data_IF_938888562691
#
_entry.id   IF_938888562691
#
_cell.length_a   1.000
_cell.length_b   1.000
_cell.length_c   1.000
_cell.angle_alpha   90.00
_cell.angle_beta   90.00
_cell.angle_gamma   90.00
#
_symmetry.space_group_name_H-M   'P 1'
#
loop_
_entity.id
_entity.type
_entity.pdbx_description
1 polymer ?
#
# COMPACT_ATOMS: atom_id res chain seq x y z
N UNK A 1 11.79 -25.54 -20.22
CA UNK A 1 12.51 -23.92 -19.38
C UNK A 1 11.17 -23.62 -18.58
N UNK A 2 11.32 -23.27 -17.33
CA UNK A 2 9.82 -22.67 -16.63
C UNK A 2 10.02 -21.37 -17.36
N UNK A 3 8.77 -20.06 -17.37
CA UNK A 3 8.57 -19.02 -17.61
C UNK A 3 9.15 -18.03 -16.45
N UNK A 4 9.89 -17.28 -16.88
CA UNK A 4 10.44 -16.17 -16.22
C UNK A 4 9.46 -15.09 -15.95
N UNK A 5 9.11 -14.87 -14.42
CA UNK A 5 8.08 -13.49 -14.16
C UNK A 5 9.30 -12.55 -13.35
N UNK A 6 9.03 -11.26 -13.98
CA UNK A 6 10.36 -10.12 -13.18
C UNK A 6 8.59 -9.34 -12.54
N UNK A 7 8.92 -9.21 -11.62
CA UNK A 7 7.75 -8.77 -10.71
C UNK A 7 9.06 -7.21 -10.50
N UNK A 8 8.23 -5.94 -10.49
CA UNK A 8 9.00 -5.11 -10.31
C UNK A 8 8.76 -4.55 -8.73
N UNK A 9 9.62 -3.88 -7.93
CA UNK A 9 9.42 -3.98 -6.42
C UNK A 9 10.09 -2.76 -6.42
N UNK A 10 10.13 -0.95 -7.01
CA UNK A 10 10.42 -0.13 -6.93
C UNK A 10 10.02 0.71 -5.51
N UNK A 11 8.18 -0.15 -5.51
CA UNK A 11 7.94 0.98 -4.26
C UNK A 11 7.99 0.24 -2.91
N UNK A 12 9.21 -0.75 -3.21
CA UNK A 12 9.47 -1.87 -1.25
C UNK A 12 10.82 -0.79 -1.11
N UNK A 13 11.49 -0.07 -2.07
CA UNK A 13 12.89 0.10 -2.24
C UNK A 13 13.15 1.86 -1.92
N UNK A 14 11.63 2.54 -2.03
CA UNK A 14 11.31 3.91 -1.93
C UNK A 14 11.78 4.41 -0.38
N UNK A 15 12.30 5.77 -0.37
CA UNK A 15 12.37 6.31 1.17
C UNK A 15 11.04 5.53 2.10
N UNK A 16 11.56 5.45 3.56
CA UNK A 16 10.35 5.19 4.48
C UNK A 16 9.13 5.96 4.60
N UNK A 17 8.98 7.06 3.60
CA UNK A 17 7.90 7.87 4.29
C UNK A 17 6.79 7.32 3.21
N UNK A 18 7.66 6.70 1.70
CA UNK A 18 6.76 6.16 0.74
C UNK A 18 7.35 4.81 0.06
N UNK A 19 8.27 4.06 1.06
CA UNK A 19 8.34 2.61 0.36
C UNK A 19 7.78 1.55 1.31
N UNK A 20 8.44 0.41 2.12
CA UNK A 20 7.70 -0.27 2.41
C UNK A 20 6.49 -0.54 3.52
N UNK A 21 6.44 0.44 4.29
CA UNK A 21 5.45 1.17 4.96
C UNK A 21 4.20 1.55 4.71
N UNK A 22 4.28 1.83 3.15
CA UNK A 22 3.10 2.64 2.33
C UNK A 22 2.27 1.55 2.08
N UNK A 23 1.06 1.44 1.81
CA UNK A 23 0.19 0.37 1.45
C UNK A 23 0.61 -0.70 0.16
N UNK A 24 1.23 0.42 -0.84
CA UNK A 24 1.51 -0.35 -1.77
C UNK A 24 2.57 -1.16 -1.79
N UNK A 25 3.89 -0.44 -1.19
CA UNK A 25 5.19 -1.55 -1.31
C UNK A 25 4.73 -2.08 0.06
N UNK A 26 4.45 -2.18 0.61
CA UNK A 26 3.83 -3.24 1.87
C UNK A 26 2.92 -4.68 0.93
N UNK A 27 1.76 -4.12 0.61
CA UNK A 27 1.10 -5.20 -0.45
C UNK A 27 2.37 -6.16 -1.04
N UNK A 28 3.27 -5.12 -2.07
CA UNK A 28 4.39 -6.06 -3.17
C UNK A 28 5.18 -6.81 -2.24
N UNK A 29 5.61 -6.50 -1.08
CA UNK A 29 6.19 -7.31 -0.08
C UNK A 29 5.67 -8.46 0.16
N UNK A 30 4.20 -8.29 1.01
CA UNK A 30 3.80 -9.38 1.35
C UNK A 30 3.58 -10.28 0.21
N UNK A 31 3.39 -9.96 -0.92
CA UNK A 31 3.11 -10.76 -2.07
C UNK A 31 4.55 -11.69 -2.40
N UNK A 32 5.41 -10.70 -2.46
CA UNK A 32 6.76 -11.27 -2.63
C UNK A 32 6.95 -12.47 -1.36
N UNK A 33 6.59 -11.99 -0.44
CA UNK A 33 6.91 -13.18 1.21
C UNK A 33 6.26 -14.54 0.72
N UNK A 34 5.00 -14.00 0.21
CA UNK A 34 3.92 -15.56 -0.08
C UNK A 34 4.14 -16.06 -0.79
N UNK A 35 4.53 -15.69 -2.21
CA UNK A 35 5.45 -16.32 -3.35
C UNK A 35 6.51 -17.07 -2.78
N UNK A 36 7.68 -16.58 -2.03
CA UNK A 36 8.76 -17.04 -1.33
C UNK A 36 8.22 -18.53 -0.18
N UNK A 37 6.91 -18.69 0.01
CA UNK A 37 6.37 -19.74 1.05
C UNK A 37 6.31 -20.47 -0.10
N UNK A 38 5.85 -20.92 -1.08
CA UNK A 38 5.23 -21.96 -2.31
C UNK A 38 6.53 -22.55 -2.76
N UNK A 39 6.45 -23.89 -2.66
CA UNK A 39 7.53 -24.24 -3.08
C UNK A 39 7.94 -25.07 -4.65
N UNK A 40 6.33 -24.83 -4.88
CA UNK A 40 6.38 -25.70 -6.59
C UNK A 40 5.88 -24.58 -7.40
N UNK A 41 6.42 -23.37 -7.30
CA UNK A 41 6.14 -22.52 -8.54
C UNK A 41 6.22 -22.93 -9.92
N UNK A 42 5.19 -22.92 -11.19
CA UNK A 42 5.19 -23.60 -12.17
C UNK A 42 6.12 -22.33 -13.14
N UNK A 43 6.56 -21.51 -12.54
CA UNK A 43 7.65 -19.88 -12.62
C UNK A 43 8.89 -19.89 -12.03
N UNK A 44 9.51 -19.26 -12.84
CA UNK A 44 10.97 -18.56 -11.79
C UNK A 44 10.48 -17.51 -11.52
N UNK A 45 10.96 -16.89 -10.21
CA UNK A 45 10.67 -15.33 -9.66
C UNK A 45 12.19 -14.73 -9.79
N UNK A 46 12.12 -13.29 -10.96
CA UNK A 46 13.17 -12.09 -10.32
C UNK A 46 12.60 -11.33 -10.25
N UNK A 47 13.42 -10.29 -9.27
CA UNK A 47 12.66 -8.96 -8.64
C UNK A 47 13.52 -7.98 -9.56
N UNK A 48 12.79 -6.97 -9.83
CA UNK A 48 13.31 -5.99 -10.30
C UNK A 48 13.06 -4.47 -9.60
N UNK A 49 14.03 -3.46 -8.88
CA UNK A 49 14.26 -2.43 -8.22
C UNK A 49 14.49 -1.50 -9.46
N UNK A 50 14.08 -0.08 -9.53
CA UNK A 50 14.61 1.39 -10.02
C UNK A 50 14.61 1.75 -8.91
N UNK A 51 15.37 3.35 -9.27
CA UNK A 51 16.34 4.01 -8.24
C UNK A 51 17.44 4.03 -7.32
N UNK A 52 17.87 5.51 -6.87
CA UNK A 52 18.74 5.60 -6.12
C UNK A 52 18.79 4.61 -4.94
N UNK A 53 17.78 4.79 -3.78
CA UNK A 53 17.08 3.86 -3.21
C UNK A 53 17.07 1.62 -2.83
N UNK A 54 17.33 1.61 -4.28
CA UNK A 54 17.30 0.56 -4.81
C UNK A 54 18.83 -0.26 -4.63
N UNK A 55 19.90 0.66 -4.84
CA UNK A 55 21.19 0.30 -4.38
C UNK A 55 21.62 -0.11 -2.78
N UNK A 56 21.82 -0.93 -2.79
CA UNK A 56 22.35 -1.57 -1.51
C UNK A 56 20.81 -2.01 -0.66
N UNK A 57 19.90 -1.74 -1.31
CA UNK A 57 18.54 -2.41 -0.74
C UNK A 57 18.82 -3.41 -0.80
N UNK A 58 18.59 -4.34 0.74
CA UNK A 58 18.70 -5.78 0.62
C UNK A 58 17.27 -6.26 0.98
N UNK A 59 16.41 -7.10 -0.15
CA UNK A 59 15.72 -7.95 -0.07
C UNK A 59 15.90 -9.16 0.27
N UNK A 60 16.28 -8.82 1.99
CA UNK A 60 16.52 -9.82 3.08
C UNK A 60 15.75 -11.35 2.83
N UNK A 61 16.08 -12.00 3.13
CA UNK A 61 15.04 -13.48 2.99
C UNK A 61 13.78 -13.91 2.35
N UNK A 62 13.76 -13.32 0.91
CA UNK A 62 13.28 -13.33 -0.21
C UNK A 62 14.13 -14.28 -1.08
N UNK A 63 14.12 -15.97 -1.42
CA UNK A 63 14.83 -16.57 -2.36
C UNK A 63 14.93 -16.23 -3.80
N UNK A 64 14.71 -14.76 -3.58
CA UNK A 64 14.57 -14.32 -5.10
C UNK A 64 15.77 -13.89 -5.82
N UNK A 65 16.35 -14.16 -7.29
CA UNK A 65 17.49 -13.30 -7.71
C UNK A 65 16.49 -12.02 -8.27
N UNK A 66 17.76 -10.98 -7.68
CA UNK A 66 16.85 -9.59 -7.81
C UNK A 66 18.46 -8.99 -8.81
N UNK A 67 17.89 -7.62 -9.15
CA UNK A 67 18.49 -7.07 -10.15
C UNK A 67 18.10 -5.23 -9.92
N UNK A 68 18.95 -4.52 -9.37
CA UNK A 68 19.01 -3.00 -9.02
C UNK A 68 19.45 -1.86 -9.60
N UNK A 69 18.86 -1.12 -9.89
CA UNK A 69 19.05 0.14 -11.22
C UNK A 69 18.84 1.57 -10.38
N UNK A 70 20.05 1.70 -10.78
CA UNK A 70 20.16 2.92 -9.72
C UNK A 70 19.95 4.30 -10.53
N UNK A 71 18.69 4.40 -11.17
CA UNK A 71 17.62 5.80 -11.42
C UNK A 71 17.88 7.13 -10.88
N UNK A 72 18.17 7.83 -10.58
CA UNK A 72 18.24 8.61 -9.84
C UNK A 72 16.13 9.17 -10.26
N UNK A 73 15.25 9.28 -9.05
CA UNK A 73 13.93 9.92 -9.14
C UNK A 73 13.51 11.23 -9.54
N UNK A 74 14.73 12.26 -8.95
CA UNK A 74 15.03 13.12 -9.28
C UNK A 74 15.36 14.19 -10.84
N UNK A 75 16.18 13.07 -11.35
CA UNK A 75 16.52 13.08 -12.65
C UNK A 75 15.46 13.53 -13.75
N UNK A 76 14.16 14.06 -13.87
CA UNK A 76 13.25 14.46 -14.64
C UNK A 76 12.99 12.76 -15.39
N UNK A 77 11.31 13.15 -15.59
CA UNK A 77 10.47 12.38 -16.35
C UNK A 77 11.30 11.56 -17.53
N UNK A 78 12.46 11.60 -18.31
CA UNK A 78 12.97 11.57 -19.16
C UNK A 78 13.67 10.33 -18.93
N UNK A 79 14.16 10.22 -17.94
CA UNK A 79 15.22 9.21 -17.44
C UNK A 79 14.43 8.04 -17.16
N UNK A 80 13.25 8.33 -16.47
CA UNK A 80 12.41 7.19 -16.18
C UNK A 80 11.60 6.74 -17.46
N UNK A 81 11.52 7.44 -18.27
CA UNK A 81 11.05 6.11 -19.78
C UNK A 81 11.90 5.82 -20.32
N UNK A 82 13.43 5.96 -20.51
CA UNK A 82 14.93 5.29 -20.43
C UNK A 82 14.73 3.84 -19.92
N UNK A 83 14.78 3.95 -18.59
CA UNK A 83 14.28 2.42 -17.72
C UNK A 83 13.06 1.62 -18.38
N UNK A 84 12.60 1.64 -18.93
CA UNK A 84 11.66 0.25 -19.48
C UNK A 84 12.62 -0.51 -20.75
N UNK A 85 13.50 0.67 -21.21
CA UNK A 85 14.37 0.14 -22.40
C UNK A 85 15.46 -1.31 -21.75
N UNK A 86 15.92 -0.19 -20.97
CA UNK A 86 17.11 -0.67 -20.68
C UNK A 86 16.53 -2.06 -19.93
N UNK A 87 15.83 -1.98 -18.89
CA UNK A 87 15.12 -3.29 -18.10
C UNK A 87 14.72 -4.57 -19.05
N UNK A 88 14.40 -3.83 -20.37
CA UNK A 88 14.26 -5.18 -21.51
C UNK A 88 15.00 -5.32 -22.27
N UNK A 89 16.59 -5.05 -22.09
CA UNK A 89 17.43 -5.06 -23.07
C UNK A 89 18.20 -5.90 -22.02
N UNK A 90 18.59 -5.77 -21.10
CA UNK A 90 19.59 -6.36 -19.79
C UNK A 90 19.22 -7.40 -19.00
N UNK A 91 17.48 -7.25 -18.49
CA UNK A 91 16.76 -8.43 -17.86
C UNK A 91 16.38 -9.55 -18.68
N UNK A 92 16.37 -10.81 -18.78
CA UNK A 92 15.33 -11.71 -19.73
C UNK A 92 14.37 -12.43 -18.71
N UNK A 93 13.30 -11.80 -19.58
CA UNK A 93 11.91 -12.38 -18.49
C UNK A 93 10.72 -12.37 -20.07
N UNK A 94 9.94 -13.27 -19.28
CA UNK A 94 8.51 -13.84 -20.04
C UNK A 94 7.79 -12.50 -19.96
N UNK A 95 7.30 -12.29 -18.91
CA UNK A 95 6.37 -11.54 -18.10
C UNK A 95 6.81 -10.57 -17.21
N UNK A 96 6.31 -9.54 -16.72
CA UNK A 96 6.65 -8.53 -16.58
C UNK A 96 5.28 -7.86 -15.27
N UNK A 97 5.45 -8.20 -14.37
CA UNK A 97 4.40 -8.06 -13.25
C UNK A 97 4.53 -6.32 -12.62
N UNK A 98 3.82 -5.94 -12.95
CA UNK A 98 4.09 -4.71 -11.82
C UNK A 98 2.59 -4.34 -11.21
N UNK A 99 3.07 -4.46 -9.75
CA UNK A 99 2.20 -4.77 -8.71
C UNK A 99 1.79 -3.14 -7.87
N UNK A 100 1.54 -2.16 -8.45
CA UNK A 100 1.16 -1.04 -8.28
C UNK A 100 0.61 -0.01 -9.14
N UNK A 101 -0.49 0.92 -9.31
CA UNK A 101 -1.09 1.48 -10.10
C UNK A 101 -0.38 1.95 -11.34
N UNK A 102 0.70 3.02 -11.78
CA UNK A 102 1.06 3.61 -12.96
C UNK A 102 2.72 2.96 -12.69
N UNK A 103 3.06 2.92 -14.09
CA UNK A 103 4.45 2.59 -14.49
C UNK A 103 4.46 2.83 -15.71
N UNK A 104 5.74 3.14 -16.60
CA UNK A 104 6.41 3.14 -17.77
C UNK A 104 6.73 1.70 -18.03
N UNK A 105 6.15 1.50 -19.39
CA UNK A 105 6.74 -0.01 -20.02
C UNK A 105 6.40 -0.15 -21.47
N UNK A 106 7.97 -0.52 -22.04
CA UNK A 106 8.13 -0.55 -23.34
C UNK A 106 7.24 -1.30 -24.13
N UNK A 107 7.33 -0.20 -25.31
CA UNK A 107 6.14 -1.16 -26.08
C UNK A 107 5.98 -2.41 -26.17
N UNK A 108 7.24 -3.24 -26.41
CA UNK A 108 7.81 -4.61 -26.63
C UNK A 108 7.34 -5.62 -25.42
N UNK A 109 6.96 -5.03 -24.11
CA UNK A 109 6.72 -5.59 -22.95
C UNK A 109 5.40 -6.55 -22.75
N UNK A 110 5.35 -7.75 -22.43
CA UNK A 110 4.10 -8.34 -21.96
C UNK A 110 4.27 -8.03 -20.28
N UNK A 111 3.09 -7.38 -20.21
CA UNK A 111 3.23 -7.29 -18.60
C UNK A 111 1.43 -7.53 -18.18
N UNK A 112 1.46 -7.88 -16.88
CA UNK A 112 -0.03 -7.51 -16.11
C UNK A 112 0.53 -6.64 -15.08
N UNK A 113 -0.32 -5.71 -14.42
CA UNK A 113 -0.12 -5.01 -13.18
C UNK A 113 -1.95 -5.04 -12.28
N UNK A 114 -1.09 -4.52 -11.19
CA UNK A 114 -2.27 -4.40 -10.32
C UNK A 114 -2.70 -3.27 -9.96
N UNK A 115 -3.93 -3.01 -10.15
CA UNK A 115 -4.39 -1.72 -10.04
C UNK A 115 -4.98 -1.79 -9.10
N UNK A 116 -5.02 -1.36 -7.66
CA UNK A 116 -5.11 -0.91 -6.54
C UNK A 116 -6.60 -0.28 -6.54
N UNK A 117 -6.82 0.75 -7.15
CA UNK A 117 -8.36 1.76 -7.05
C UNK A 117 -7.68 2.59 -8.68
N UNK A 118 -8.36 3.53 -8.98
CA UNK A 118 -8.90 4.45 -9.78
C UNK A 118 -8.45 5.75 -9.73
N UNK A 119 -8.07 6.05 -7.85
CA UNK A 119 -8.51 7.61 -7.22
C UNK A 119 -7.48 8.72 -8.31
N UNK A 120 -5.87 7.85 -8.39
CA UNK A 120 -5.29 8.67 -8.91
C UNK A 120 -5.22 8.99 -10.28
N UNK A 121 -6.10 8.26 -10.85
CA UNK A 121 -6.54 8.96 -12.35
C UNK A 121 -8.18 9.88 -12.17
N UNK A 122 -8.98 9.26 -11.37
CA UNK A 122 -9.78 10.71 -11.07
C UNK A 122 -9.30 11.85 -10.57
N UNK A 123 -8.03 11.79 -10.05
CA UNK A 123 -7.30 13.30 -9.68
C UNK A 123 -6.94 14.02 -10.53
N UNK A 124 -6.14 12.86 -11.35
CA UNK A 124 -5.57 13.59 -13.20
C UNK A 124 -6.67 14.06 -13.55
N UNK A 125 -8.04 13.35 -14.05
CA UNK A 125 -8.86 13.61 -14.75
C UNK A 125 -9.75 15.73 -14.06
N UNK A 126 -9.88 15.20 -12.70
CA UNK A 126 -10.24 16.38 -12.22
C UNK A 126 -9.25 18.01 -11.83
N UNK A 127 -8.09 17.19 -12.19
CA UNK A 127 -7.52 18.48 -12.21
C UNK A 127 -6.76 18.82 -13.72
N UNK A 128 -6.92 17.91 -14.54
CA UNK A 128 -7.31 18.49 -16.13
C UNK A 128 -5.89 18.13 -16.58
N UNK A 129 -5.31 16.99 -15.92
CA UNK A 129 -3.83 16.42 -16.20
C UNK A 129 -4.03 15.62 -17.61
N UNK A 130 -4.69 15.84 -18.27
CA UNK A 130 -4.78 14.61 -19.36
C UNK A 130 -3.47 13.66 -20.08
N UNK A 131 -2.48 13.96 -20.00
CA UNK A 131 -1.16 13.53 -20.07
C UNK A 131 -0.88 12.49 -18.80
N UNK A 132 -1.25 12.45 -17.74
CA UNK A 132 -2.00 11.18 -16.62
C UNK A 132 -2.61 10.67 -16.92
N UNK A 133 -3.81 11.13 -17.50
CA UNK A 133 -4.97 9.99 -17.77
C UNK A 133 -5.13 9.28 -19.00
N UNK A 134 -4.27 9.54 -19.99
CA UNK A 134 -3.96 8.76 -20.77
C UNK A 134 -2.87 8.00 -20.99
N UNK A 135 -1.98 8.08 -20.15
CA UNK A 135 -0.87 6.97 -19.26
C UNK A 135 -1.92 6.16 -18.92
N UNK A 136 -2.78 6.16 -17.97
CA UNK A 136 -3.65 5.23 -17.29
C UNK A 136 -4.57 4.13 -18.39
N UNK A 137 -4.59 4.91 -19.31
CA UNK A 137 -5.47 4.14 -19.91
C UNK A 137 -4.78 3.53 -21.10
N UNK A 138 -3.60 3.87 -21.68
CA UNK A 138 -2.83 3.02 -22.11
C UNK A 138 -1.69 2.33 -21.71
N UNK A 139 -1.74 2.48 -20.66
CA UNK A 139 -1.39 1.03 -19.58
C UNK A 139 -2.26 -0.16 -19.53
N UNK A 140 -3.06 0.12 -19.02
CA UNK A 140 -4.27 -0.30 -18.96
C UNK A 140 -4.85 -1.41 -19.99
N UNK A 141 -5.41 -0.54 -21.34
CA UNK A 141 -4.98 -1.28 -22.64
C UNK A 141 -4.66 -1.70 -22.75
N UNK A 142 -3.03 -2.21 -22.41
CA UNK A 142 -1.79 -3.11 -23.35
C UNK A 142 -1.85 -3.97 -22.42
N UNK A 143 -2.18 -4.25 -20.83
CA UNK A 143 -2.08 -5.22 -20.19
C UNK A 143 -2.68 -6.27 -20.22
N UNK A 144 -2.03 -7.79 -20.34
CA UNK A 144 -2.17 -8.82 -20.68
C UNK A 144 -3.50 -8.94 -19.57
N UNK A 145 -3.53 -9.28 -18.15
CA UNK A 145 -4.51 -8.92 -17.42
C UNK A 145 -4.04 -7.81 -16.32
N UNK A 146 -5.47 -7.53 -15.68
CA UNK A 146 -5.43 -6.54 -14.71
C UNK A 146 -5.78 -6.88 -13.65
N UNK A 147 -5.04 -7.25 -12.04
CA UNK A 147 -5.62 -7.90 -10.90
C UNK A 147 -6.08 -6.39 -9.96
N UNK A 148 -6.83 -6.38 -9.67
CA UNK A 148 -7.40 -5.68 -8.40
C UNK A 148 -8.23 -6.22 -7.15
N UNK A 149 -8.65 -5.41 -6.11
CA UNK A 149 -8.32 -6.26 -4.36
C UNK A 149 -10.20 -6.41 -4.16
N UNK A 150 -11.08 -5.15 -5.46
CA UNK A 150 -12.34 -5.64 -5.14
C UNK A 150 -13.52 -5.85 -6.55
N UNK A 151 -14.47 -6.47 -6.17
CA UNK A 151 -15.46 -5.82 -7.23
C UNK A 151 -15.64 -4.60 -7.40
N UNK A 152 -15.89 -4.18 -6.68
CA UNK A 152 -15.76 -2.07 -6.88
C UNK A 152 -14.74 -1.91 -7.97
N UNK A 153 -13.61 -2.09 -6.84
CA UNK A 153 -12.24 -1.50 -7.82
C UNK A 153 -12.64 -2.37 -9.81
N UNK A 154 -12.98 -3.30 -9.34
CA UNK A 154 -12.57 -3.99 -11.00
C UNK A 154 -14.01 -3.01 -11.61
N UNK A 155 -15.00 -2.67 -11.23
CA UNK A 155 -16.32 -2.07 -12.16
C UNK A 155 -15.90 -0.79 -11.97
N UNK A 156 -14.64 0.32 -11.51
CA UNK A 156 -14.23 1.17 -11.45
C UNK A 156 -13.14 1.41 -12.69
N UNK A 157 -12.24 0.08 -12.74
CA UNK A 157 -11.46 0.07 -13.69
C UNK A 157 -12.00 -0.08 -15.14
N UNK A 158 -13.18 -0.80 -15.27
CA UNK A 158 -13.66 -1.63 -16.05
C UNK A 158 -14.17 -0.14 -16.84
N UNK A 159 -15.30 1.31 -16.35
CA UNK A 159 -16.03 2.02 -16.66
C UNK A 159 -15.09 3.12 -17.14
N UNK A 160 -14.46 3.31 -15.82
CA UNK A 160 -13.38 4.37 -16.07
C UNK A 160 -12.17 4.51 -17.21
N UNK A 161 -11.44 3.27 -16.92
CA UNK A 161 -10.45 3.07 -18.37
C UNK A 161 -11.05 2.53 -19.81
N UNK A 162 -12.07 2.05 -19.48
CA UNK A 162 -12.99 1.29 -20.69
C UNK A 162 -12.12 0.18 -21.28
N UNK A 163 -12.28 -0.63 -20.02
CA UNK A 163 -11.18 -2.32 -20.27
C UNK A 163 -12.22 -3.15 -20.32
N UNK A 164 -12.02 -4.23 -21.07
CA UNK A 164 -13.01 -5.71 -21.24
C UNK A 164 -12.76 -5.93 -19.91
N UNK A 165 -14.05 -5.97 -18.92
CA UNK A 165 -14.34 -6.93 -17.87
C UNK A 165 -13.51 -7.98 -17.83
N UNK A 166 -13.20 -8.62 -18.79
CA UNK A 166 -12.31 -10.20 -18.36
C UNK A 166 -10.59 -10.19 -18.64
N UNK A 167 -10.47 -9.07 -19.16
CA UNK A 167 -9.09 -8.98 -18.79
C UNK A 167 -8.84 -8.35 -16.80
N UNK A 168 -9.42 -7.83 -16.87
CA UNK A 168 -9.54 -7.75 -15.50
C UNK A 168 -10.59 -8.72 -14.20
N UNK A 169 -9.37 -9.81 -13.24
CA UNK A 169 -9.88 -10.52 -12.37
C UNK A 169 -9.36 -9.88 -10.87
N UNK A 170 -10.42 -10.08 -10.52
CA UNK A 170 -10.09 -10.07 -8.65
C UNK A 170 -9.47 -10.23 -7.91
N UNK A 171 -8.55 -10.31 -7.24
CA UNK A 171 -7.61 -11.41 -6.27
C UNK A 171 -8.04 -10.41 -4.70
N UNK A 172 -8.92 -10.73 -3.91
CA UNK A 172 -8.92 -10.44 -2.67
C UNK A 172 -7.55 -10.50 -1.70
N UNK A 173 -7.30 -8.91 -1.18
CA UNK A 173 -6.25 -9.27 0.07
C UNK A 173 -6.56 -10.14 1.18
N UNK A 174 -5.36 -10.66 1.42
CA UNK A 174 -4.85 -11.75 2.31
C UNK A 174 -4.94 -10.84 3.80
N UNK A 175 -4.58 -11.19 4.39
CA UNK A 175 -4.26 -11.18 6.05
C UNK A 175 -2.53 -11.77 6.34
N UNK A 176 -1.92 -11.38 6.46
CA UNK A 176 -0.72 -12.11 7.23
C UNK A 176 -1.35 -12.97 8.53
N UNK A 177 -1.97 -14.14 8.73
CA UNK A 177 -2.30 -14.57 9.77
C UNK A 177 -1.13 -14.97 10.67
N UNK A 178 0.40 -14.96 10.40
CA UNK A 178 1.53 -15.27 11.48
C UNK A 178 1.91 -13.62 12.28
N UNK A 179 1.29 -12.61 11.58
CA UNK A 179 1.02 -11.24 12.49
C UNK A 179 0.05 -11.24 12.98
N UNK A 180 -1.16 -11.09 12.63
CA UNK A 180 -2.26 -11.14 13.04
C UNK A 180 -3.11 -12.15 13.28
N UNK A 181 -3.46 -12.34 14.44
CA UNK A 181 -4.27 -13.83 14.76
C UNK A 181 -5.30 -12.81 16.45
N UNK A 182 -5.61 -13.63 16.47
CA UNK A 182 -6.24 -13.92 18.11
C UNK A 182 -5.48 -13.60 19.06
N UNK A 183 -5.05 -12.89 20.06
CA UNK A 183 -3.92 -12.98 20.84
C UNK A 183 -4.25 -13.16 22.48
N UNK A 184 -3.61 -13.79 23.55
CA UNK A 184 -3.72 -14.20 24.55
C UNK A 184 -4.60 -12.66 25.08
N UNK A 185 -5.41 -12.86 26.16
CA UNK A 185 -6.22 -11.79 26.26
C UNK A 185 -5.14 -11.17 27.65
N UNK A 186 -4.20 -11.78 28.04
CA UNK A 186 -3.36 -10.96 28.97
C UNK A 186 -1.93 -10.48 28.95
N UNK A 187 -1.34 -11.12 27.46
CA UNK A 187 -0.58 -10.19 26.20
C UNK A 187 -1.31 -9.23 26.16
N UNK A 188 -2.57 -9.11 25.24
CA UNK A 188 -3.12 -8.27 24.87
C UNK A 188 -3.21 -6.83 25.78
N UNK A 189 -3.50 -6.99 27.00
CA UNK A 189 -4.01 -6.23 27.74
C UNK A 189 -2.47 -5.63 28.62
N UNK A 190 -1.60 -6.42 28.55
CA UNK A 190 -0.01 -5.67 28.69
C UNK A 190 0.25 -4.62 28.13
N UNK A 191 0.08 -5.32 26.64
CA UNK A 191 0.70 -3.75 25.47
C UNK A 191 -0.50 -3.02 25.59
N UNK A 192 -1.52 -2.80 25.60
CA UNK A 192 -2.55 -1.89 25.62
C UNK A 192 -2.21 -0.90 27.02
N UNK A 193 -1.73 -1.78 28.04
CA UNK A 193 -1.31 -0.69 29.27
C UNK A 193 0.07 -0.06 28.71
N UNK A 194 0.85 -0.79 28.59
CA UNK A 194 2.21 -0.07 28.13
C UNK A 194 1.71 0.95 26.75
N UNK A 195 0.89 1.41 25.94
CA UNK A 195 0.37 1.93 25.24
C UNK A 195 -0.12 3.56 25.54
N UNK A 196 -0.91 3.20 27.44
CA UNK A 196 -1.18 4.05 28.07
C UNK A 196 -3.15 3.85 27.80
N UNK A 197 -3.41 2.87 27.26
CA UNK A 197 -4.68 2.42 26.78
C UNK A 197 -5.42 1.30 28.16
N UNK A 198 -6.32 1.99 28.66
CA UNK A 198 -6.95 1.42 29.40
C UNK A 198 -8.70 1.31 29.44
N UNK A 199 -9.32 1.03 29.55
CA UNK A 199 -10.73 0.55 29.27
C UNK A 199 -11.39 0.58 27.82
N UNK A 200 -12.36 0.70 27.15
CA UNK A 200 -13.02 0.23 26.26
C UNK A 200 -12.41 1.35 25.09
N UNK A 201 -12.38 0.89 24.09
CA UNK A 201 -11.68 1.71 23.20
C UNK A 201 -11.97 1.70 21.39
N UNK A 202 -12.44 2.85 20.61
CA UNK A 202 -12.04 2.44 19.10
C UNK A 202 -10.70 2.47 18.70
N UNK A 203 -10.25 2.17 17.69
CA UNK A 203 -8.91 2.33 17.17
C UNK A 203 -9.05 2.81 15.93
N UNK A 204 -8.24 3.43 14.98
CA UNK A 204 -8.43 3.75 13.65
C UNK A 204 -6.91 4.03 13.40
N UNK A 205 -6.34 3.54 12.06
CA UNK A 205 -5.20 3.86 11.35
C UNK A 205 -5.07 5.05 10.28
N UNK A 206 -5.09 6.59 10.66
CA UNK A 206 -5.50 7.10 9.90
C UNK A 206 -4.44 7.90 9.33
N UNK A 207 -4.59 9.28 8.45
CA UNK A 207 -3.70 10.47 8.13
C UNK A 207 -4.63 11.29 7.65
N UNK A 208 -4.11 12.29 7.59
CA UNK A 208 -4.57 13.69 6.85
C UNK A 208 -5.35 14.01 5.66
N UNK A 209 -5.18 13.21 4.77
CA UNK A 209 -5.76 13.20 3.76
C UNK A 209 -7.30 13.13 3.72
N UNK A 210 -8.13 13.68 3.58
CA UNK A 210 -9.40 14.48 2.73
C UNK A 210 -10.07 13.16 2.96
N UNK A 211 -10.11 12.32 2.11
CA UNK A 211 -10.52 10.84 1.81
C UNK A 211 -11.20 10.14 3.04
N UNK A 212 -10.04 10.17 4.04
CA UNK A 212 -10.16 9.17 5.08
C UNK A 212 -11.18 9.99 6.33
N UNK A 213 -11.52 11.12 5.96
CA UNK A 213 -12.51 11.60 6.54
C UNK A 213 -12.35 11.65 8.23
N UNK A 214 -11.29 11.78 8.63
CA UNK A 214 -11.37 11.85 10.11
C UNK A 214 -11.84 12.67 10.98
N UNK A 215 -12.24 14.01 10.08
CA UNK A 215 -13.24 14.91 11.03
C UNK A 215 -14.65 14.64 11.31
N UNK A 216 -14.90 13.61 10.73
CA UNK A 216 -15.95 13.40 10.50
C UNK A 216 -16.08 12.15 11.62
N UNK A 217 -15.14 11.38 11.77
CA UNK A 217 -14.93 10.28 12.47
C UNK A 217 -15.05 11.17 14.19
N UNK A 218 -14.12 12.14 14.56
CA UNK A 218 -13.38 12.92 15.42
C UNK A 218 -14.88 13.66 16.02
N UNK A 219 -15.97 14.14 14.87
CA UNK A 219 -16.79 15.13 15.59
C UNK A 219 -18.45 14.10 15.96
N UNK A 220 -17.95 12.51 15.56
CA UNK A 220 -18.47 11.60 16.07
C UNK A 220 -18.76 10.98 17.34
N UNK A 221 -17.02 10.73 17.11
CA UNK A 221 -16.56 10.80 18.90
C UNK A 221 -17.20 11.43 19.90
N UNK A 222 -16.74 12.96 19.75
CA UNK A 222 -17.65 13.54 20.55
C UNK A 222 -19.01 13.49 21.01
N UNK A 223 -19.63 13.44 20.00
CA UNK A 223 -21.10 13.51 20.27
C UNK A 223 -21.40 11.56 20.83
N UNK A 224 -20.42 10.60 20.68
CA UNK A 224 -20.32 9.41 21.59
C UNK A 224 -20.23 9.83 23.10
N UNK A 225 -19.22 10.18 23.01
CA UNK A 225 -18.70 10.48 24.59
C UNK A 225 -19.46 11.48 25.53
N UNK A 226 -20.77 11.79 24.95
CA UNK A 226 -21.60 12.64 25.77
C UNK A 226 -22.57 11.35 26.39
N UNK A 227 -22.71 10.35 25.72
CA UNK A 227 -23.39 9.02 26.70
C UNK A 227 -22.39 8.00 26.78
N UNK A 228 -21.33 7.71 26.47
CA UNK A 228 -20.09 6.83 26.99
C UNK A 228 -18.94 7.68 27.38
N UNK A 229 -18.74 7.85 28.57
CA UNK A 229 -17.77 9.11 29.05
C UNK A 229 -16.23 8.17 29.05
N UNK A 230 -16.75 6.77 29.48
CA UNK A 230 -15.70 5.89 29.69
C UNK A 230 -14.39 5.19 28.40
N UNK A 231 -15.53 5.56 27.01
CA UNK A 231 -14.62 5.15 26.10
C UNK A 231 -13.53 6.06 25.30
N UNK A 232 -12.80 5.58 25.14
CA UNK A 232 -11.26 6.61 24.29
C UNK A 232 -11.46 6.15 22.74
N UNK A 233 -10.67 6.77 21.82
CA UNK A 233 -10.68 7.02 20.23
C UNK A 233 -9.14 7.15 20.53
N UNK A 234 -8.58 5.88 20.25
CA UNK A 234 -6.98 5.73 19.77
C UNK A 234 -6.85 5.90 18.02
N UNK A 235 -5.94 6.69 17.94
CA UNK A 235 -5.48 7.32 16.74
C UNK A 235 -3.93 6.87 16.17
N UNK A 236 -3.80 5.42 15.56
CA UNK A 236 -2.50 5.59 14.75
C UNK A 236 -1.93 6.38 13.99
N UNK A 237 -1.21 7.69 13.71
CA UNK A 237 -1.45 8.96 13.37
C UNK A 237 -0.18 9.55 13.68
N UNK A 238 0.96 9.57 12.73
CA UNK A 238 2.29 10.51 13.56
C UNK A 238 2.24 11.84 13.12
N UNK A 239 1.63 12.53 12.31
CA UNK A 239 1.44 14.06 12.22
C UNK A 239 -0.02 14.50 12.38
N UNK A 240 -0.69 14.42 12.55
CA UNK A 240 -2.26 15.18 12.96
C UNK A 240 -2.05 16.38 12.79
N UNK A 241 -2.38 17.02 11.84
CA UNK A 241 -3.05 19.00 11.38
C UNK A 241 -2.62 19.30 13.13
N UNK A 242 -2.36 20.79 12.90
CA UNK A 242 -2.17 21.77 14.27
C UNK A 242 -3.48 21.96 14.96
N UNK A 243 -4.48 22.05 13.39
CA UNK A 243 -5.93 22.44 14.12
C UNK A 243 -6.81 21.22 14.66
N UNK A 244 -6.25 20.26 13.96
CA UNK A 244 -7.21 19.05 15.12
C UNK A 244 -6.86 18.70 16.33
N UNK A 245 -5.27 19.16 16.87
CA UNK A 245 -4.31 18.91 17.88
C UNK A 245 -5.65 20.41 18.58
N UNK A 246 -5.58 21.54 18.22
CA UNK A 246 -6.20 22.54 18.90
C UNK A 246 -7.81 22.52 19.28
N UNK A 247 -8.32 21.95 18.23
CA UNK A 247 -9.63 21.88 18.25
C UNK A 247 -10.21 20.75 19.17
N UNK A 248 -9.72 19.34 19.49
CA UNK A 248 -9.64 18.50 20.46
C UNK A 248 -8.43 18.38 21.26
N UNK A 249 -8.47 19.82 21.95
CA UNK A 249 -7.28 19.79 22.88
C UNK A 249 -7.88 19.52 24.47
N UNK A 250 -9.26 19.83 24.93
CA UNK A 250 -9.33 19.45 25.90
C UNK A 250 -9.62 17.77 25.83
N UNK A 251 -10.26 16.66 24.86
CA UNK A 251 -10.06 15.22 24.56
C UNK A 251 -9.12 14.38 24.44
N UNK A 252 -7.90 15.27 24.32
CA UNK A 252 -6.51 15.14 24.23
C UNK A 252 -6.06 14.96 25.31
N UNK A 253 -6.36 16.12 26.42
CA UNK A 253 -5.71 16.33 27.19
C UNK A 253 -6.27 15.50 28.71
N UNK A 254 -7.54 14.78 28.55
CA UNK A 254 -8.53 14.10 29.04
C UNK A 254 -8.68 12.56 29.00
N UNK A 255 -7.37 12.48 28.13
CA UNK A 255 -6.54 11.01 27.32
C UNK A 255 -8.16 10.36 27.11
N UNK A 256 -9.36 10.91 26.30
CA UNK A 256 -10.43 10.37 25.30
C UNK A 256 -10.05 10.47 24.12
N UNK A 257 -8.93 11.06 23.44
CA UNK A 257 -7.86 10.99 22.21
C UNK A 257 -6.94 10.82 22.59
N UNK A 258 -6.48 9.49 21.68
CA UNK A 258 -4.92 9.10 22.22
C UNK A 258 -4.17 9.37 20.90
N UNK A 259 -3.13 9.59 20.62
CA UNK A 259 -2.50 9.63 19.38
C UNK A 259 -1.12 8.78 19.65
N UNK A 260 -1.49 7.87 18.45
CA UNK A 260 0.15 6.95 18.57
C UNK A 260 1.08 7.83 17.32
N UNK A 261 1.64 8.00 17.53
CA UNK A 261 2.61 7.77 16.26
C UNK A 261 3.45 7.39 15.13
N UNK A 262 3.86 5.58 16.47
CA UNK A 262 3.93 4.52 15.38
C UNK A 262 4.02 3.66 16.12
N UNK A 263 3.44 2.42 15.84
CA UNK A 263 3.13 1.39 16.19
C UNK A 263 3.57 -0.14 15.32
N UNK A 264 4.51 -0.83 15.86
CA UNK A 264 4.82 -1.97 15.75
C UNK A 264 3.51 -3.20 15.21
N UNK A 265 4.03 -3.99 14.13
CA UNK A 265 3.16 -4.82 13.58
C UNK A 265 2.95 -5.72 15.01
N UNK A 266 3.25 -5.55 16.27
CA UNK A 266 2.91 -6.98 17.63
C UNK A 266 2.09 -5.86 18.42
N UNK A 267 2.20 -4.55 18.55
CA UNK A 267 1.36 -3.91 19.55
C UNK A 267 0.19 -3.26 18.70
N UNK A 268 0.47 -3.36 17.33
CA UNK A 268 -0.99 -3.10 15.89
C UNK A 268 -2.14 -4.53 16.26
N UNK A 269 -1.45 -5.26 16.17
CA UNK A 269 -2.62 -6.44 16.61
C UNK A 269 -2.95 -6.41 18.11
N UNK A 270 -1.78 -6.17 19.20
CA UNK A 270 -3.23 -6.35 20.45
C UNK A 270 -4.15 -4.73 20.56
N UNK A 271 -3.91 -3.32 19.84
CA UNK A 271 -4.84 -3.09 19.56
C UNK A 271 -6.05 -3.10 18.90
N UNK A 272 -6.07 -4.42 17.87
CA UNK A 272 -7.16 -4.80 17.00
C UNK A 272 -7.76 -5.98 17.89
N UNK A 273 -6.86 -6.46 18.88
CA UNK A 273 -7.98 -7.60 19.23
C UNK A 273 -8.35 -7.24 21.28
N UNK A 274 -7.96 -5.45 21.57
CA UNK A 274 -8.38 -5.14 22.41
C UNK A 274 -9.91 -4.27 22.13
N UNK A 275 -9.75 -3.78 20.63
CA UNK A 275 -11.23 -3.13 20.51
C UNK A 275 -12.34 -3.18 20.17
#
# INVERSE_FOLDING_TARGET
MKKKILIKASGITAPSWRGYNAGVGRSTLMLLKSLAKISNLPFDIEIYASGLSSVGFDFHNLPFKHFSFPIPEKIGCELTRIEPFIRSKFVNYDLLHIPHNLDEVHSKESYIVTLHDVIAYDRAIANNDIKTAKKWQKMASRAKAIMTCSQYSKSEIVSKLNICPEVVSVVYWGASTDKFYIEDKNITKRNLHLLGIDGPYFVSISCAHPRKNIRILLKAFQLFLQTNPKHKLVLVWSNPPQDILQTYAKEISDLKIVFLKYVSDEYLRSLYNGA
#
